data_IF_923844681964
#
_entry.id   IF_923844681964
#
_cell.length_a   1.000
_cell.length_b   1.000
_cell.length_c   1.000
_cell.angle_alpha   90.00
_cell.angle_beta   90.00
_cell.angle_gamma   90.00
#
_symmetry.space_group_name_H-M   'P 1'
#
loop_
_entity.id
_entity.type
_entity.pdbx_description
1 polymer ?
#
# COMPACT_ATOMS: atom_id res chain seq x y z
N UNK A 1 0.23 -13.82 -42.81
CA UNK A 1 -0.26 -14.10 -41.79
C UNK A 1 0.60 -13.95 -40.64
N UNK A 2 1.49 -13.29 -39.81
CA UNK A 2 2.08 -13.11 -38.83
C UNK A 2 1.98 -12.06 -37.94
N UNK A 3 0.61 -11.78 -37.85
CA UNK A 3 -0.02 -10.77 -36.60
C UNK A 3 -0.85 -12.23 -35.81
N UNK A 4 -0.51 -12.21 -34.63
CA UNK A 4 -1.39 -12.18 -33.72
C UNK A 4 -0.37 -13.08 -32.61
N UNK A 5 0.80 -12.33 -32.42
CA UNK A 5 1.60 -13.65 -31.35
C UNK A 5 2.05 -12.88 -30.05
N UNK A 6 1.29 -11.45 -29.88
CA UNK A 6 1.53 -10.81 -28.34
C UNK A 6 0.16 -9.67 -28.23
N UNK A 7 -0.98 -10.60 -27.56
CA UNK A 7 -1.99 -10.19 -27.01
C UNK A 7 -1.00 -10.30 -25.73
N UNK A 8 0.25 -9.80 -25.53
CA UNK A 8 0.45 -10.09 -23.88
C UNK A 8 -0.05 -10.09 -22.79
N UNK A 9 -0.18 -11.02 -22.05
CA UNK A 9 -1.03 -10.91 -21.00
C UNK A 9 -0.93 -9.13 -20.65
N UNK A 10 -2.34 -8.87 -20.23
CA UNK A 10 -2.45 -7.06 -19.95
C UNK A 10 -1.84 -6.98 -18.61
N UNK A 11 -0.76 -6.26 -17.97
CA UNK A 11 0.27 -6.43 -16.51
C UNK A 11 -1.00 -6.23 -15.95
N UNK A 12 -1.35 -7.36 -14.76
CA UNK A 12 -2.71 -6.72 -13.69
C UNK A 12 -2.35 -6.07 -12.75
N UNK A 13 -0.86 -5.73 -12.34
CA UNK A 13 -0.22 -4.70 -11.44
C UNK A 13 -0.61 -3.73 -11.71
N UNK A 14 -1.03 -2.97 -13.11
CA UNK A 14 -1.40 -1.51 -12.82
C UNK A 14 -1.90 -1.05 -11.90
N UNK A 15 -1.52 0.52 -12.13
CA UNK A 15 -2.23 1.40 -10.73
C UNK A 15 -2.68 0.99 -9.50
N UNK A 16 -2.06 0.18 -8.98
CA UNK A 16 -2.28 -1.22 -8.11
C UNK A 16 -1.38 0.23 -6.75
N UNK A 17 -2.02 -0.18 -5.67
CA UNK A 17 -1.14 0.61 -4.31
C UNK A 17 -1.52 -0.47 -3.24
N UNK A 18 -0.39 -0.88 -2.49
CA UNK A 18 -0.21 -1.21 -0.87
C UNK A 18 -1.00 -0.21 -0.19
N UNK A 19 -1.96 -1.27 0.69
CA UNK A 19 -2.42 -0.54 2.06
C UNK A 19 -1.62 -1.22 3.08
N UNK A 20 -0.60 -0.92 4.03
CA UNK A 20 0.04 -2.13 4.92
C UNK A 20 -0.40 -1.17 6.52
N UNK A 21 -1.39 -2.52 7.40
CA UNK A 21 -2.09 -2.15 8.89
C UNK A 21 -0.96 -3.03 9.59
N UNK A 22 0.31 -2.80 9.78
CA UNK A 22 0.92 -3.68 10.13
C UNK A 22 1.18 -3.61 11.44
N UNK A 23 0.16 -4.50 12.30
CA UNK A 23 0.44 -4.69 14.01
C UNK A 23 1.79 -5.88 14.43
N UNK A 24 2.53 -4.64 15.48
CA UNK A 24 3.43 -5.18 15.66
C UNK A 24 3.50 -5.69 17.22
N UNK A 25 2.88 -6.99 17.64
CA UNK A 25 2.95 -7.24 18.51
C UNK A 25 3.62 -8.64 19.10
N UNK A 26 4.45 -8.61 19.75
CA UNK A 26 5.82 -10.01 20.42
C UNK A 26 5.14 -11.32 19.85
N UNK A 27 4.23 -11.54 19.25
CA UNK A 27 3.57 -13.08 19.04
C UNK A 27 3.03 -13.11 17.48
N UNK A 28 3.14 -12.14 16.94
CA UNK A 28 2.52 -11.61 15.33
C UNK A 28 3.55 -11.42 14.66
N UNK A 29 4.45 -11.33 15.01
CA UNK A 29 5.90 -11.37 13.94
C UNK A 29 6.17 -11.58 12.66
N UNK A 30 5.86 -13.19 12.36
CA UNK A 30 5.72 -13.42 11.33
C UNK A 30 4.61 -12.73 10.48
N UNK A 31 3.22 -12.39 11.06
CA UNK A 31 2.17 -11.67 10.15
C UNK A 31 2.81 -10.48 9.66
N UNK A 32 3.66 -9.65 10.63
CA UNK A 32 3.91 -8.57 10.26
C UNK A 32 4.88 -8.60 9.10
N UNK A 33 6.05 -9.63 9.43
CA UNK A 33 6.42 -10.13 8.15
C UNK A 33 5.89 -10.79 6.43
N UNK A 34 4.87 -11.18 6.87
CA UNK A 34 4.23 -11.34 5.36
C UNK A 34 3.60 -10.06 4.88
N UNK A 35 3.06 -9.07 6.16
CA UNK A 35 2.37 -7.64 5.35
C UNK A 35 3.42 -6.95 4.80
N UNK A 36 4.47 -6.90 5.33
CA UNK A 36 5.89 -5.63 5.00
C UNK A 36 5.96 -6.45 3.34
N UNK A 37 6.31 -8.01 3.43
CA UNK A 37 7.00 -8.52 2.50
C UNK A 37 5.70 -8.24 1.31
N UNK A 38 4.73 -8.44 1.55
CA UNK A 38 3.28 -7.86 0.21
C UNK A 38 3.41 -6.78 -0.61
N UNK A 39 3.34 -5.96 0.86
CA UNK A 39 3.34 -4.31 0.53
C UNK A 39 4.72 -4.15 -0.53
N UNK A 40 5.78 -4.22 -0.24
CA UNK A 40 6.60 -4.33 -1.14
C UNK A 40 6.78 -4.62 -2.45
N UNK A 41 5.87 -6.52 -2.12
CA UNK A 41 6.17 -7.04 -4.13
C UNK A 41 4.65 -5.68 -4.26
N UNK A 42 3.65 -5.54 -4.07
CA UNK A 42 2.87 -4.67 -4.63
C UNK A 42 3.66 -3.81 -5.11
N UNK A 43 4.24 -2.73 -4.24
CA UNK A 43 4.61 -1.57 -4.72
C UNK A 43 5.74 -1.58 -6.17
N UNK A 44 6.77 -2.98 -5.95
CA UNK A 44 7.59 -2.63 -6.90
C UNK A 44 7.02 -3.37 -7.84
N UNK A 45 5.38 -4.09 -8.51
CA UNK A 45 5.11 -4.83 -9.42
C UNK A 45 4.22 -3.06 -9.75
N UNK A 46 3.99 -2.36 -9.68
CA UNK A 46 2.94 -0.83 -9.39
C UNK A 46 4.29 -0.17 -10.58
N UNK A 47 3.42 -0.22 -12.01
CA UNK A 47 4.21 0.02 -13.09
C UNK A 47 4.65 1.94 -13.19
N UNK A 48 3.30 2.29 -12.52
CA UNK A 48 3.36 3.85 -12.84
C UNK A 48 4.49 4.74 -11.82
N UNK A 49 5.25 5.54 -12.38
CA UNK A 49 5.78 6.59 -11.48
C UNK A 49 5.35 7.25 -10.24
N UNK A 50 3.53 7.80 -10.64
CA UNK A 50 3.34 8.38 -9.48
C UNK A 50 2.98 7.44 -8.25
N UNK A 51 3.05 6.32 -8.38
CA UNK A 51 2.51 5.27 -7.02
C UNK A 51 3.70 4.39 -7.28
N UNK A 52 4.78 4.29 -7.81
CA UNK A 52 5.64 2.85 -8.05
C UNK A 52 6.31 3.18 -6.62
N UNK A 53 6.95 2.00 -5.76
CA UNK A 53 7.88 2.51 -4.46
C UNK A 53 6.90 3.09 -3.70
N UNK A 54 5.83 2.97 -3.41
CA UNK A 54 5.25 3.37 -2.62
C UNK A 54 3.92 2.81 -1.88
N UNK A 55 3.30 2.84 -0.92
CA UNK A 55 3.06 2.36 -0.03
C UNK A 55 2.24 3.11 1.03
N UNK A 56 1.29 3.05 1.17
CA UNK A 56 -0.20 3.96 2.45
C UNK A 56 -0.01 2.41 3.96
N UNK A 57 0.67 3.62 4.31
CA UNK A 57 0.66 2.97 6.41
C UNK A 57 -0.60 3.99 6.97
N UNK A 58 -1.17 2.85 7.82
CA UNK A 58 -2.17 3.42 9.35
C UNK A 58 -1.50 3.85 10.15
N UNK A 59 -1.49 5.17 10.61
CA UNK A 59 -0.59 5.77 11.93
C UNK A 59 -0.84 5.01 12.95
N UNK A 60 -0.13 5.03 13.77
CA UNK A 60 -0.11 4.11 14.79
C UNK A 60 -0.67 4.70 16.33
N UNK A 61 -1.72 5.58 15.95
CA UNK A 61 -2.80 6.22 16.91
C UNK A 61 -3.84 6.37 16.47
N UNK A 62 -5.34 6.49 16.85
CA UNK A 62 -6.11 6.82 16.76
C UNK A 62 -6.60 8.31 15.79
N UNK A 63 -5.59 9.20 16.37
CA UNK A 63 -5.60 10.61 15.94
C UNK A 63 -5.28 10.79 14.14
N UNK A 64 -4.02 9.62 13.65
CA UNK A 64 -3.40 10.34 12.80
C UNK A 64 -3.97 9.32 11.07
N UNK A 65 -4.36 10.12 10.36
CA UNK A 65 -4.12 9.93 9.20
C UNK A 65 -3.23 9.07 8.56
N UNK A 66 -4.27 8.11 7.66
CA UNK A 66 -2.87 7.36 6.65
C UNK A 66 -1.81 8.21 5.73
N UNK A 67 -1.32 7.81 5.62
CA UNK A 67 0.30 8.16 5.65
C UNK A 67 0.83 7.34 4.16
N UNK A 68 0.96 8.22 2.96
CA UNK A 68 1.84 7.13 2.06
C UNK A 68 3.45 7.70 2.30
N UNK A 69 4.03 6.74 2.47
CA UNK A 69 5.41 6.45 1.95
C UNK A 69 5.81 6.14 0.78
N UNK A 70 7.47 6.86 0.60
CA UNK A 70 7.98 6.25 -0.64
C UNK A 70 9.33 5.52 -0.12
N UNK A 71 9.20 4.21 -0.66
CA UNK A 71 10.02 2.84 0.69
C UNK A 71 11.12 3.39 -0.26
N UNK A 72 11.86 3.62 1.07
CA UNK A 72 13.77 3.56 0.86
C UNK A 72 14.54 2.34 1.00
N UNK A 73 15.48 2.05 0.37
CA UNK A 73 16.65 0.88 0.61
C UNK A 73 17.44 0.32 -1.14
N UNK A 74 18.17 0.31 -0.17
CA UNK A 74 19.15 -0.47 -1.92
C UNK A 74 18.93 -1.84 -2.28
N UNK A 75 18.53 -2.61 -1.13
CA UNK A 75 18.72 -3.83 -1.28
C UNK A 75 17.43 -4.59 -0.61
N UNK A 76 16.46 -5.23 -0.65
CA UNK A 76 15.80 -6.19 -0.10
C UNK A 76 15.25 -5.81 1.01
N UNK A 77 16.70 -6.21 1.76
CA UNK A 77 16.72 -5.93 3.91
C UNK A 77 16.24 -4.38 3.90
N UNK A 78 17.08 -3.64 3.32
CA UNK A 78 16.86 -2.41 3.92
C UNK A 78 15.47 -1.60 3.53
N UNK A 79 14.91 -2.23 2.59
CA UNK A 79 13.42 -1.99 1.96
C UNK A 79 12.26 -2.35 3.42
N UNK A 80 13.16 -3.76 3.46
CA UNK A 80 12.48 -4.55 4.45
C UNK A 80 12.14 -3.61 5.55
N UNK A 81 13.33 -3.34 6.11
CA UNK A 81 13.67 -3.00 7.46
C UNK A 81 13.03 -1.29 7.63
N UNK A 82 13.10 -0.86 6.79
CA UNK A 82 12.23 1.10 6.47
C UNK A 82 10.85 0.26 6.53
N UNK A 83 10.46 -0.31 5.93
CA UNK A 83 8.80 -1.31 6.11
C UNK A 83 8.38 -1.38 7.06
N UNK A 84 8.96 -2.48 8.00
CA UNK A 84 8.87 -2.25 9.18
C UNK A 84 8.60 -1.39 10.43
N UNK A 85 9.67 -0.71 9.85
CA UNK A 85 10.31 0.57 10.98
C UNK A 85 9.40 1.68 10.76
N UNK A 86 8.35 2.16 9.56
CA UNK A 86 7.56 2.94 9.17
C UNK A 86 6.47 2.79 9.53
N UNK A 87 6.10 1.64 8.74
CA UNK A 87 4.53 0.75 8.87
C UNK A 87 3.76 -0.21 9.95
N UNK A 88 4.70 0.06 10.87
CA UNK A 88 4.77 -0.65 12.29
C UNK A 88 3.48 0.01 13.35
N UNK A 89 2.29 -0.28 13.79
CA UNK A 89 1.65 -0.36 14.72
C UNK A 89 2.25 -0.62 16.32
N UNK A 90 1.40 -0.57 17.08
CA UNK A 90 1.16 -1.29 18.61
C UNK A 90 -0.26 -1.58 18.75
N UNK A 91 -1.27 -0.74 18.02
CA UNK A 91 -2.52 -0.99 18.45
C UNK A 91 -3.28 -1.47 16.65
N UNK A 92 -3.78 -2.35 16.87
CA UNK A 92 -4.78 -2.70 15.92
C UNK A 92 -6.00 -2.25 15.73
N UNK A 93 -5.89 -1.64 15.13
CA UNK A 93 -7.20 -0.45 14.17
C UNK A 93 -7.74 -0.98 13.00
N UNK A 94 -8.84 -0.94 12.99
CA UNK A 94 -9.33 -1.89 11.70
C UNK A 94 -8.56 -0.33 10.39
N UNK A 95 -9.13 -0.70 8.86
CA UNK A 95 -8.96 -0.13 8.37
C UNK A 95 -9.75 0.99 8.08
N UNK A 96 -9.47 2.81 8.23
CA UNK A 96 -10.62 3.90 7.39
C UNK A 96 -10.54 3.81 5.89
N UNK A 97 -11.17 3.07 5.06
CA UNK A 97 -11.24 3.42 3.95
C UNK A 97 -11.24 4.49 3.05
N UNK A 98 -12.31 5.37 4.11
CA UNK A 98 -12.71 6.81 3.40
C UNK A 98 -11.27 7.35 3.60
N UNK A 99 -10.70 7.54 4.69
CA UNK A 99 -9.07 8.47 4.76
C UNK A 99 -8.72 7.94 3.56
N UNK A 100 -8.40 6.27 3.21
CA UNK A 100 -7.31 6.16 2.52
C UNK A 100 -7.81 6.61 1.17
N UNK A 101 -9.16 6.41 0.75
CA UNK A 101 -9.58 7.20 -0.93
C UNK A 101 -9.38 8.80 -0.38
N UNK A 102 -9.48 9.59 0.41
CA UNK A 102 -9.01 10.73 0.29
C UNK A 102 -7.54 11.34 0.24
N UNK A 103 -6.83 10.43 0.62
CA UNK A 103 -5.25 10.46 0.98
C UNK A 103 -4.80 10.30 -0.77
N UNK A 104 -5.50 9.06 -1.64
CA UNK A 104 -4.70 8.79 -2.74
C UNK A 104 -5.82 10.28 -3.22
N UNK A 105 -6.63 10.51 -3.52
CA UNK A 105 -7.53 11.83 -3.87
C UNK A 105 -6.62 13.07 -4.05
N UNK A 106 -5.92 13.60 -2.75
CA UNK A 106 -5.62 14.16 -2.17
C UNK A 106 -3.98 14.30 -3.03
N UNK A 107 -3.12 13.44 -2.96
CA UNK A 107 -2.10 13.09 -3.40
C UNK A 107 -2.21 13.41 -5.16
N UNK A 108 -3.08 12.78 -5.69
CA UNK A 108 -3.37 12.44 -7.04
C UNK A 108 -3.24 14.35 -7.13
N UNK A 109 -4.71 15.00 -6.77
CA UNK A 109 -4.54 16.33 -7.06
C UNK A 109 -3.43 17.08 -7.06
N UNK A 110 -2.64 17.17 -5.58
CA UNK A 110 -0.98 17.82 -4.94
C UNK A 110 -0.45 17.22 -6.46
N UNK A 111 -0.46 16.39 -7.39
CA UNK A 111 0.25 15.45 -8.04
C UNK A 111 -0.01 15.88 -9.26
N UNK A 112 -0.92 16.45 -10.07
CA UNK A 112 -1.03 16.47 -11.11
C UNK A 112 -1.60 15.00 -11.44
N UNK A 113 -1.46 14.13 -11.07
CA UNK A 113 -2.08 12.69 -11.54
C UNK A 113 -3.01 12.53 -13.03
N UNK A 114 -2.61 11.81 -13.78
CA UNK A 114 -3.80 11.51 -14.70
C UNK A 114 -4.55 10.64 -14.49
N UNK A 115 -5.97 10.60 -15.13
CA UNK A 115 -6.66 9.95 -15.07
C UNK A 115 -6.29 8.35 -15.10
N UNK A 116 -5.53 8.12 -16.20
CA UNK A 116 -5.06 6.81 -17.13
C UNK A 116 -3.91 6.32 -15.32
N UNK A 117 -3.27 7.43 -14.78
CA UNK A 117 -2.47 6.53 -14.09
C UNK A 117 -3.36 6.66 -12.45
N UNK A 118 -4.42 7.01 -12.45
CA UNK A 118 -5.02 7.47 -10.96
C UNK A 118 -4.98 5.66 -10.69
N UNK A 119 -5.02 5.24 -9.08
CA UNK A 119 -5.51 4.36 -8.50
C UNK A 119 -6.43 3.12 -8.94
N UNK A 120 -6.54 2.16 -9.38
CA UNK A 120 -7.44 1.26 -10.14
C UNK A 120 -7.83 0.11 -9.13
N UNK A 121 -6.59 -0.29 -8.60
CA UNK A 121 -6.92 -1.31 -7.45
C UNK A 121 -6.03 -0.58 -6.05
N UNK A 122 -6.76 -1.47 -4.88
CA UNK A 122 -5.75 -1.43 -3.76
C UNK A 122 -5.84 -2.48 -2.82
N UNK A 123 -4.79 -2.83 -2.66
CA UNK A 123 -4.27 -4.54 -2.05
C UNK A 123 -4.64 -4.13 -0.22
N UNK A 124 -5.05 -4.20 0.56
CA UNK A 124 -5.10 -4.44 1.79
C UNK A 124 -4.52 -5.19 2.41
N UNK A 125 -3.17 -5.23 3.49
CA UNK A 125 -2.14 -6.12 4.02
C UNK A 125 -3.03 -6.11 5.47
N UNK A 126 -3.85 -6.69 6.26
CA UNK A 126 -4.45 -6.61 7.75
C UNK A 126 -4.51 -7.56 8.21
N UNK A 127 -4.07 -7.56 9.81
CA UNK A 127 -4.39 -8.68 10.79
C UNK A 127 -5.89 -8.30 11.67
N UNK A 128 -5.98 -7.05 11.40
CA UNK A 128 -7.63 -6.62 12.18
C UNK A 128 -8.98 -7.39 10.76
N UNK A 129 -9.73 -7.73 12.04
CA UNK A 129 -11.58 -7.94 10.98
C UNK A 129 -12.01 -7.15 11.01
N UNK A 130 -12.18 -5.85 11.46
CA UNK A 130 -13.09 -4.44 11.44
C UNK A 130 -12.67 -3.94 10.36
N UNK A 131 -13.41 -3.99 8.99
CA UNK A 131 -13.57 -3.04 7.82
C UNK A 131 -15.39 -2.12 7.87
N UNK A 132 -14.98 -1.31 8.29
CA UNK A 132 -15.89 -0.40 8.86
C UNK A 132 -15.59 0.91 8.68
N UNK A 133 -16.87 1.73 7.50
CA UNK A 133 -17.09 3.18 7.35
C UNK A 133 -16.89 3.77 9.11
N UNK A 134 -16.12 5.15 9.09
CA UNK A 134 -17.21 5.75 9.97
C UNK A 134 -18.38 5.76 10.41
N UNK A 135 -19.03 5.50 11.14
CA UNK A 135 -20.04 6.25 11.68
C UNK A 135 -19.96 7.92 12.18
N UNK A 136 -20.58 8.38 11.36
CA UNK A 136 -20.71 10.13 11.45
C UNK A 136 -20.66 10.13 13.19
#
# INVERSE_FOLDING_TARGET
>A
MMENMYQGEENKFKNCLAVCNITYAMSAASIAELEASLGILVSELSEEPAWKVKVITLGPLPDKLPLLHSIQGSDLKSTFDFVISTCSNWYSEGVDFDQVCDLILEVAVNNNVKAEQMIKKVFVFTDSVRFGGCST
#
